data_IF_770979621375
#
_entry.id   IF_770979621375
#
_cell.length_a   1.000
_cell.length_b   1.000
_cell.length_c   1.000
_cell.angle_alpha   90.00
_cell.angle_beta   90.00
_cell.angle_gamma   90.00
#
_symmetry.space_group_name_H-M   'P 1'
#
loop_
_entity.id
_entity.type
_entity.pdbx_description
1 polymer ?
#
# COMPACT_ATOMS: atom_id res chain seq x y z
N UNK A 1 2.27 6.75 -17.92
CA UNK A 1 1.91 6.47 -17.14
C UNK A 1 0.41 7.16 -16.83
N UNK A 2 -0.29 6.70 -16.15
CA UNK A 2 -1.60 7.07 -15.56
C UNK A 2 -1.85 7.60 -14.59
N UNK A 3 -1.85 8.53 -13.64
CA UNK A 3 -1.88 8.77 -12.35
C UNK A 3 -2.93 8.04 -11.67
N UNK A 4 -2.66 6.88 -10.99
CA UNK A 4 -3.55 6.04 -9.84
C UNK A 4 -4.45 7.02 -9.06
N UNK A 5 -5.29 7.96 -9.45
CA UNK A 5 -6.32 8.85 -9.12
C UNK A 5 -6.57 8.44 -7.50
N UNK A 6 -7.44 7.41 -7.84
CA UNK A 6 -7.53 6.35 -6.43
C UNK A 6 -6.82 5.81 -5.17
N UNK A 7 -5.57 5.83 -5.70
CA UNK A 7 -4.71 5.08 -4.38
C UNK A 7 -4.49 7.40 -4.30
N UNK A 8 -3.83 8.09 -5.21
CA UNK A 8 -3.78 8.92 -4.63
C UNK A 8 -4.97 9.76 -3.40
N UNK A 9 -6.16 9.55 -3.92
CA UNK A 9 -7.58 10.58 -3.03
C UNK A 9 -7.28 9.13 -1.84
N UNK A 10 -6.36 8.61 -1.46
CA UNK A 10 -6.54 7.93 -0.28
C UNK A 10 -5.44 8.92 1.00
N UNK A 11 -6.18 9.17 1.87
CA UNK A 11 -6.06 10.26 3.49
C UNK A 11 -5.72 9.01 4.18
N UNK A 12 -4.32 9.31 5.29
CA UNK A 12 -4.12 8.57 6.56
C UNK A 12 -6.26 8.37 7.60
N UNK A 13 -6.86 9.27 7.27
CA UNK A 13 -8.26 9.12 8.03
C UNK A 13 -8.96 8.24 6.99
N UNK A 14 -8.98 7.97 5.99
CA UNK A 14 -9.59 7.13 4.89
C UNK A 14 -8.85 5.72 4.96
N UNK A 15 -7.49 5.60 5.26
CA UNK A 15 -6.92 4.49 5.59
C UNK A 15 -7.14 3.87 6.50
N UNK A 16 -7.40 4.90 7.37
CA UNK A 16 -7.93 4.54 9.03
C UNK A 16 -9.44 3.85 8.85
N UNK A 17 -10.28 4.51 8.36
CA UNK A 17 -11.34 3.78 8.33
C UNK A 17 -11.46 2.41 7.51
N UNK A 18 -10.58 2.32 6.93
CA UNK A 18 -10.76 0.96 5.62
C UNK A 18 -9.84 -0.22 6.36
N UNK A 19 -8.56 0.31 6.85
CA UNK A 19 -8.06 -0.80 7.98
C UNK A 19 -8.38 -0.90 9.21
N UNK A 20 -7.23 -0.17 9.84
CA UNK A 20 -7.26 0.50 11.11
C UNK A 20 -6.38 1.75 11.42
N UNK A 21 -7.00 2.20 12.63
CA UNK A 21 -6.01 3.56 12.86
C UNK A 21 -4.64 3.34 13.33
N UNK A 22 -4.59 2.28 14.37
CA UNK A 22 -3.28 1.16 14.99
C UNK A 22 -2.06 1.01 13.70
N UNK A 23 -3.02 0.08 12.18
CA UNK A 23 -2.00 0.03 11.65
C UNK A 23 -0.92 1.51 10.69
N UNK A 24 -2.41 1.96 10.16
CA UNK A 24 -1.70 2.93 9.68
C UNK A 24 -1.05 4.44 10.05
N UNK A 25 -1.16 4.81 11.74
CA UNK A 25 0.16 4.98 12.25
C UNK A 25 1.48 4.07 12.93
N UNK A 26 1.62 2.96 12.61
CA UNK A 26 2.46 2.08 12.44
C UNK A 26 3.10 2.84 11.00
N UNK A 27 2.63 2.09 9.81
CA UNK A 27 3.11 2.68 8.52
C UNK A 27 3.84 3.65 8.61
N UNK A 28 3.18 4.72 9.40
CA UNK A 28 3.84 6.25 8.93
C UNK A 28 4.63 5.99 9.73
N UNK A 29 4.99 5.35 10.85
CA UNK A 29 6.37 5.73 11.86
C UNK A 29 7.36 4.66 10.91
N UNK A 30 7.45 3.93 10.42
CA UNK A 30 8.20 2.79 9.17
C UNK A 30 8.65 3.41 8.09
N UNK A 31 7.74 4.56 7.71
CA UNK A 31 7.57 4.96 6.49
C UNK A 31 9.17 6.55 7.21
N UNK A 32 8.68 6.81 8.22
CA UNK A 32 9.54 8.62 8.87
C UNK A 32 11.43 7.61 9.14
N UNK A 33 11.03 6.12 9.91
CA UNK A 33 12.37 5.40 9.89
C UNK A 33 13.00 4.89 8.50
N UNK A 34 12.67 5.19 7.46
CA UNK A 34 13.04 4.76 6.07
C UNK A 34 12.67 3.34 6.18
N UNK A 35 11.41 2.52 6.66
CA UNK A 35 11.31 1.08 6.96
C UNK A 35 10.80 0.58 5.71
N UNK A 36 10.04 1.88 5.08
CA UNK A 36 9.32 2.22 3.61
C UNK A 36 9.57 1.01 2.95
N UNK A 37 8.84 0.90 1.53
CA UNK A 37 8.90 -0.19 0.40
C UNK A 37 9.54 0.75 -0.34
N UNK A 38 10.35 0.05 -1.59
CA UNK A 38 10.18 0.96 -2.57
C UNK A 38 9.02 0.52 -3.57
N UNK A 39 8.67 1.69 -4.37
CA UNK A 39 7.37 1.94 -4.81
C UNK A 39 7.37 2.20 -6.44
N UNK A 40 6.92 1.13 -7.23
CA UNK A 40 7.36 0.90 -8.88
C UNK A 40 5.76 0.58 -9.36
N UNK A 41 5.62 1.41 -10.77
CA UNK A 41 4.48 1.48 -11.39
C UNK A 41 4.89 0.76 -12.68
N UNK A 42 4.22 -0.11 -12.80
CA UNK A 42 4.33 -1.32 -14.08
C UNK A 42 3.65 -0.94 -15.69
N UNK A 43 3.68 0.50 -15.49
CA UNK A 43 3.36 0.71 -16.65
C UNK A 43 1.82 0.48 -17.63
N UNK A 44 0.82 -0.83 -16.92
CA UNK A 44 -0.45 -0.85 -17.09
C UNK A 44 -1.08 -0.40 -15.62
N UNK A 45 -0.90 0.55 -14.56
CA UNK A 45 -1.75 1.15 -13.71
C UNK A 45 -1.58 0.23 -12.23
N UNK A 46 -0.37 -0.99 -12.39
CA UNK A 46 0.02 -1.84 -10.92
C UNK A 46 0.85 -0.98 -10.21
N UNK A 47 0.39 -0.76 -9.19
CA UNK A 47 1.53 -0.22 -8.30
C UNK A 47 1.95 -1.44 -7.37
N UNK A 48 3.70 -1.80 -7.07
CA UNK A 48 4.16 -2.34 -6.26
C UNK A 48 5.21 -1.81 -5.50
N UNK A 49 5.11 -2.50 -4.17
CA UNK A 49 5.80 -2.13 -3.38
C UNK A 49 6.75 -3.06 -2.57
N UNK A 50 8.19 -2.97 -2.71
CA UNK A 50 8.62 -4.18 -1.94
C UNK A 50 9.80 -3.57 -1.17
N UNK A 51 9.25 -4.20 -0.44
CA UNK A 51 10.07 -4.32 1.38
C UNK A 51 11.72 -4.65 1.19
N UNK A 52 12.52 -3.62 2.44
CA UNK A 52 13.58 -4.21 3.22
C UNK A 52 14.09 -5.65 3.33
N UNK A 53 12.94 -6.15 3.54
CA UNK A 53 12.97 -8.11 3.91
C UNK A 53 12.47 -8.53 2.84
N UNK A 54 12.50 -8.25 1.79
CA UNK A 54 11.67 -8.80 0.87
C UNK A 54 10.10 -9.20 0.46
N UNK A 55 9.63 -8.52 1.59
CA UNK A 55 7.90 -8.38 1.45
C UNK A 55 7.41 -7.81 -0.30
N UNK A 56 6.35 -8.14 -0.93
CA UNK A 56 6.03 -7.54 -1.70
C UNK A 56 4.62 -7.51 -1.36
N UNK A 57 4.08 -5.97 -1.78
CA UNK A 57 3.21 -5.44 -2.29
C UNK A 57 2.41 -5.21 -2.93
N UNK A 58 1.27 -5.36 -3.62
CA UNK A 58 0.60 -5.91 -4.86
C UNK A 58 -0.47 -4.46 -5.23
N UNK A 59 -1.02 -3.80 -5.45
CA UNK A 59 -2.03 -3.17 -6.12
C UNK A 59 -2.82 -2.97 -7.55
N UNK A 60 -3.23 -3.70 -7.69
CA UNK A 60 -3.45 -4.35 -8.93
C UNK A 60 -4.60 -2.71 -9.78
N UNK A 61 -4.08 -2.55 -10.75
CA UNK A 61 -5.07 -1.53 -11.88
C UNK A 61 -6.48 -1.76 -11.73
N UNK A 62 -7.36 -0.54 -11.41
CA UNK A 62 -8.80 -0.19 -11.58
C UNK A 62 -9.62 -1.10 -10.18
N UNK A 63 -8.89 -1.58 -9.36
CA UNK A 63 -9.50 -2.16 -8.85
C UNK A 63 -9.38 -1.39 -7.07
N UNK A 64 -10.10 -1.91 -5.99
CA UNK A 64 -10.25 -1.27 -4.71
C UNK A 64 -9.29 -1.78 -3.69
N UNK A 65 -8.77 -1.05 -3.01
CA UNK A 65 -7.51 -1.39 -1.84
C UNK A 65 -7.74 -2.70 -1.48
N UNK A 66 -8.47 -3.34 -1.33
CA UNK A 66 -8.84 -4.47 -0.54
C UNK A 66 -8.60 -5.80 -1.54
N UNK A 67 -8.82 -5.47 -2.89
CA UNK A 67 -8.41 -6.45 -3.85
C UNK A 67 -6.57 -6.22 -3.94
N UNK A 68 -5.83 -5.62 -3.31
CA UNK A 68 -4.33 -5.50 -3.19
C UNK A 68 -3.90 -6.97 -2.41
N UNK A 69 -2.73 -7.20 -2.79
CA UNK A 69 -2.50 -8.72 -2.27
C UNK A 69 -0.66 -8.47 -1.05
N UNK A 70 -0.17 -8.94 -0.87
CA UNK A 70 0.96 -9.07 -0.12
C UNK A 70 1.46 -9.85 0.36
N UNK A 71 2.73 -10.37 0.18
CA UNK A 71 3.41 -12.13 1.20
C UNK A 71 3.86 -12.11 2.00
N UNK A 72 3.43 -10.86 3.10
CA UNK A 72 3.55 -11.20 4.32
C UNK A 72 2.99 -12.11 5.29
N UNK A 73 1.84 -12.45 4.22
CA UNK A 73 0.73 -13.74 5.31
C UNK A 73 -0.63 -13.20 6.06
N UNK A 74 -0.49 -11.91 5.85
CA UNK A 74 -1.63 -11.46 6.84
C UNK A 74 -2.95 -11.08 6.14
N UNK A 75 -3.95 -11.60 6.79
CA UNK A 75 -5.21 -11.36 6.06
C UNK A 75 -5.68 -10.54 6.08
N UNK A 76 -6.06 -9.77 5.33
CA UNK A 76 -6.83 -8.20 4.63
C UNK A 76 -5.94 -7.24 4.30
N UNK A 77 -6.13 -5.93 4.98
CA UNK A 77 -5.12 -5.21 5.02
C UNK A 77 -4.00 -5.04 6.02
N UNK A 78 -3.17 -4.82 5.42
CA UNK A 78 -1.63 -5.61 6.63
C UNK A 78 -0.83 -4.11 6.55
#
# INVERSE_FOLDING_TARGET
MTPRTDLLALTPDTLAALANRGLVKRAVKELDAGAGPDVSDDGDGTVRGRFPDGTEAVLPAGADLDAGSCTCGAPGLC
#
